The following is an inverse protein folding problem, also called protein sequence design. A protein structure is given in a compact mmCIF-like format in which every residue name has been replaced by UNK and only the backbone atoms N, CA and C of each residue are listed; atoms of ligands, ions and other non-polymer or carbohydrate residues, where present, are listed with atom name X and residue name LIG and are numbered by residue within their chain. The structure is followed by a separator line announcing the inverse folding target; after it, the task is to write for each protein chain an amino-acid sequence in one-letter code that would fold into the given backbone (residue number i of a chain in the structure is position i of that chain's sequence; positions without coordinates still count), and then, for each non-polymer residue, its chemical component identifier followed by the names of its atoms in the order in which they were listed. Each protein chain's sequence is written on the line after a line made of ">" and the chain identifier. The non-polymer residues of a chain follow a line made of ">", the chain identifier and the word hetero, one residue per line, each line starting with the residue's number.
data_IF_081377458682
#
_entry.id   IF_081377458682
#
_cell.length_a   1.000
_cell.length_b   1.000
_cell.length_c   1.000
_cell.angle_alpha   90.00
_cell.angle_beta   90.00
_cell.angle_gamma   90.00
#
_symmetry.space_group_name_H-M   'P 1'
#
loop_
_entity.id
_entity.type
_entity.pdbx_description
1 polymer ?
#
# COMPACT_ATOMS: atom_id res chain seq x y z
N UNK A 1 -6.99 -20.95 -6.43
CA UNK A 1 -6.51 -19.91 -6.53
C UNK A 1 -5.96 -19.71 -5.26
N UNK A 2 -4.83 -19.41 -4.82
CA UNK A 2 -4.14 -19.44 -3.43
C UNK A 2 -5.01 -18.22 -2.47
N UNK A 3 -5.77 -17.36 -2.91
CA UNK A 3 -6.38 -16.42 -2.58
C UNK A 3 -7.46 -17.28 -1.01
N UNK A 4 -7.51 -18.55 -1.21
CA UNK A 4 -8.92 -19.14 -0.08
C UNK A 4 -8.28 -19.03 0.76
N UNK A 5 -6.82 -19.58 1.40
CA UNK A 5 -6.06 -19.48 2.43
C UNK A 5 -5.29 -18.48 3.14
N UNK A 6 -5.64 -18.37 4.26
CA UNK A 6 -4.79 -17.53 4.97
C UNK A 6 -3.66 -17.86 5.34
N UNK A 7 -3.38 -18.77 5.46
CA UNK A 7 -2.79 -19.66 5.86
C UNK A 7 -1.08 -19.40 4.83
N UNK A 8 -1.24 -18.35 3.46
CA UNK A 8 -0.09 -18.37 2.50
C UNK A 8 0.88 -17.44 3.24
N UNK A 9 2.11 -18.00 3.08
CA UNK A 9 3.38 -17.15 3.63
C UNK A 9 4.35 -16.52 3.00
N UNK A 10 4.10 -15.33 2.27
CA UNK A 10 4.93 -14.62 1.41
C UNK A 10 6.33 -14.88 1.65
N UNK A 11 6.94 -15.13 2.68
CA UNK A 11 8.35 -14.74 3.08
C UNK A 11 9.29 -15.84 2.41
N UNK A 12 7.93 -17.21 2.20
CA UNK A 12 9.20 -18.66 1.42
C UNK A 12 9.04 -18.53 -0.03
N UNK A 13 8.21 -17.40 -0.37
CA UNK A 13 8.01 -17.33 -1.93
C UNK A 13 8.94 -17.03 -2.99
N UNK A 14 8.90 -17.40 -3.50
CA UNK A 14 10.45 -16.85 -4.85
C UNK A 14 9.83 -15.38 -5.48
N UNK A 15 10.55 -13.81 -5.12
CA UNK A 15 10.38 -12.81 -5.98
C UNK A 15 9.45 -13.05 -7.49
N UNK A 16 9.93 -13.99 -8.47
CA UNK A 16 9.04 -14.02 -9.52
C UNK A 16 7.20 -14.36 -9.03
N UNK A 17 6.92 -15.72 -8.46
CA UNK A 17 5.89 -16.03 -8.02
C UNK A 17 5.52 -14.57 -7.16
N UNK A 18 5.36 -14.41 -6.21
CA UNK A 18 4.81 -12.78 -5.90
C UNK A 18 5.02 -11.77 -7.06
N UNK A 19 5.30 -11.74 -7.70
CA UNK A 19 5.08 -10.83 -8.93
C UNK A 19 3.99 -11.22 -9.76
N UNK A 20 4.08 -12.88 -9.83
CA UNK A 20 2.79 -13.48 -10.67
C UNK A 20 1.48 -13.17 -9.45
N UNK A 21 1.94 -13.52 -7.68
CA UNK A 21 0.84 -13.30 -7.85
C UNK A 21 -0.47 -12.26 -7.56
N UNK A 22 1.16 -11.33 -7.19
CA UNK A 22 -0.11 -9.32 -7.16
C UNK A 22 -0.40 -9.27 -8.27
N UNK A 23 0.23 -9.85 -10.10
CA UNK A 23 -0.70 -9.72 -10.71
C UNK A 23 -1.92 -10.38 -11.16
N UNK A 24 -2.03 -11.44 -10.70
CA UNK A 24 -3.36 -12.28 -10.50
C UNK A 24 -4.28 -11.65 -9.48
N UNK A 25 -3.97 -10.73 -8.71
CA UNK A 25 -4.68 -10.50 -7.62
C UNK A 25 -5.61 -9.94 -8.52
N UNK A 26 -5.04 -8.91 -9.48
CA UNK A 26 -6.10 -7.73 -9.99
C UNK A 26 -6.91 -8.24 -11.41
N UNK A 27 -6.36 -9.68 -11.98
CA UNK A 27 -7.11 -9.87 -12.83
C UNK A 27 -8.64 -11.36 -12.64
N UNK A 28 -8.02 -11.68 -11.07
CA UNK A 28 -9.53 -12.53 -10.45
C UNK A 28 -10.17 -12.11 -10.03
N UNK A 29 -10.10 -10.70 -10.13
CA UNK A 29 -11.44 -9.29 -9.69
C UNK A 29 -12.01 -8.76 -11.14
N UNK A 30 -11.17 -8.97 -12.37
CA UNK A 30 -11.96 -8.09 -13.55
C UNK A 30 -11.14 -6.94 -13.56
N UNK A 31 -10.49 -6.32 -12.96
CA UNK A 31 -10.41 -5.20 -12.52
C UNK A 31 -9.47 -4.55 -13.74
N UNK A 32 -8.13 -5.32 -14.11
CA UNK A 32 -7.74 -4.65 -15.19
C UNK A 32 -8.24 -4.37 -16.29
N UNK A 33 -9.67 -5.54 -16.88
CA UNK A 33 -10.44 -5.32 -18.14
C UNK A 33 -11.74 -4.36 -17.71
N UNK A 34 -11.74 -4.52 -16.26
CA UNK A 34 -13.22 -3.05 -16.30
C UNK A 34 -12.67 -1.71 -16.31
N UNK A 35 -11.60 -1.30 -15.40
CA UNK A 35 -11.06 -0.27 -16.02
C UNK A 35 -10.16 0.15 -17.26
N UNK A 36 -9.64 -0.74 -17.76
CA UNK A 36 -8.58 -0.85 -19.21
C UNK A 36 -7.23 -0.38 -18.80
N UNK A 37 -6.53 -1.01 -17.68
CA UNK A 37 -5.68 -1.08 -17.73
C UNK A 37 -5.12 -2.25 -18.36
N UNK A 38 -4.30 -2.03 -19.47
CA UNK A 38 -3.51 -2.75 -19.84
C UNK A 38 -2.02 -3.60 -19.47
N UNK A 39 -1.38 -4.65 -20.12
CA UNK A 39 -0.57 -4.88 -19.45
C UNK A 39 0.70 -4.68 -18.92
N UNK A 40 1.03 -3.81 -19.86
CA UNK A 40 2.05 -2.80 -19.97
C UNK A 40 2.53 -1.85 -18.42
N UNK A 41 0.45 -1.02 -18.02
CA UNK A 41 0.86 -0.58 -17.36
C UNK A 41 0.63 -1.44 -15.57
N UNK A 42 0.18 -2.83 -15.76
CA UNK A 42 0.17 -3.14 -14.91
C UNK A 42 1.20 -3.85 -14.36
N UNK A 43 2.35 -4.39 -15.36
CA UNK A 43 3.33 -4.74 -15.25
C UNK A 43 4.55 -3.85 -14.37
N UNK A 44 4.16 -2.49 -15.07
CA UNK A 44 5.35 -1.55 -14.63
C UNK A 44 4.85 -0.80 -13.16
N UNK A 45 3.39 -0.77 -13.01
CA UNK A 45 3.11 -0.71 -12.01
C UNK A 45 3.76 -1.27 -10.45
N UNK A 46 3.10 -3.03 -11.06
CA UNK A 46 3.93 -4.12 -9.83
C UNK A 46 5.20 -4.09 -9.71
N UNK A 47 6.31 -4.16 -10.95
CA UNK A 47 7.66 -3.79 -11.42
C UNK A 47 8.02 -2.85 -10.14
N UNK A 48 7.48 -1.23 -10.29
CA UNK A 48 8.02 -0.22 -9.86
C UNK A 48 7.46 -0.19 -8.05
N UNK A 49 6.56 -0.53 -7.98
CA UNK A 49 5.97 -1.35 -6.54
C UNK A 49 7.11 -2.13 -5.78
N UNK A 50 7.60 -2.96 -6.35
CA UNK A 50 8.89 -4.11 -6.32
C UNK A 50 10.09 -3.14 -5.99
N UNK A 51 10.76 -2.86 -7.19
CA UNK A 51 11.81 -1.87 -6.95
C UNK A 51 11.87 -0.95 -5.92
N UNK A 52 10.86 -0.17 -5.33
CA UNK A 52 10.64 0.51 -4.37
C UNK A 52 10.80 0.02 -2.71
N UNK A 53 11.14 -1.23 -2.50
CA UNK A 53 11.31 -2.31 -1.59
C UNK A 53 12.94 -2.76 -1.80
N UNK A 54 13.16 -1.95 -0.39
CA UNK A 54 14.71 -2.35 -0.13
C UNK A 54 15.31 -3.68 -0.15
N UNK A 55 15.97 -4.55 -1.01
CA UNK A 55 16.43 -6.02 -0.22
C UNK A 55 17.63 -5.79 1.21
N UNK A 56 17.81 -4.74 1.54
CA UNK A 56 18.57 -4.83 2.88
C UNK A 56 17.43 -4.71 4.48
N UNK A 57 16.29 -4.55 3.71
CA UNK A 57 15.34 -4.49 5.14
C UNK A 57 14.87 -5.53 5.53
N UNK A 58 14.49 -6.17 6.73
CA UNK A 58 14.15 -7.33 6.95
C UNK A 58 12.98 -7.96 6.85
N UNK A 59 12.17 -6.61 7.09
CA UNK A 59 10.70 -6.93 7.63
C UNK A 59 9.82 -6.29 6.38
N UNK A 60 9.84 -5.13 6.98
CA UNK A 60 9.44 -4.09 5.54
C UNK A 60 9.81 -4.04 4.28
N UNK A 61 9.85 -5.00 3.50
CA UNK A 61 10.22 -5.41 2.20
C UNK A 61 9.17 -6.03 1.63
N UNK A 62 9.52 -6.39 -0.04
CA UNK A 62 8.66 -6.92 -1.03
C UNK A 62 7.42 -7.90 -0.84
N UNK A 63 7.96 -8.95 0.44
CA UNK A 63 7.28 -10.23 0.56
C UNK A 63 6.31 -9.37 1.41
N UNK A 64 6.85 -8.56 2.85
CA UNK A 64 5.23 -8.20 3.18
C UNK A 64 4.74 -7.19 2.67
N UNK A 65 4.94 -6.64 1.84
CA UNK A 65 3.77 -6.07 0.70
C UNK A 65 2.90 -7.00 0.45
N UNK A 66 2.86 -8.11 -0.36
CA UNK A 66 2.53 -8.92 -0.87
C UNK A 66 1.44 -10.03 0.04
N UNK A 67 2.30 -9.93 1.74
CA UNK A 67 1.94 -10.92 2.50
C UNK A 67 0.29 -9.75 2.75
N UNK A 68 0.49 -8.35 3.01
CA UNK A 68 0.07 -7.58 2.94
C UNK A 68 -1.42 -7.86 1.99
N UNK A 69 -1.50 -7.75 0.50
CA UNK A 69 -1.77 -7.54 -0.75
C UNK A 69 -2.54 -8.92 -0.43
N UNK A 70 -2.24 -10.21 -0.36
CA UNK A 70 -2.92 -11.44 0.22
C UNK A 70 -3.82 -11.11 1.38
N UNK A 71 -3.30 -10.50 2.23
CA UNK A 71 -4.91 -10.90 3.33
C UNK A 71 -5.91 -9.83 2.92
N UNK A 72 -5.80 -8.43 2.51
CA UNK A 72 -7.12 -7.55 1.90
C UNK A 72 -7.51 -7.99 0.49
N UNK A 73 -7.06 -9.28 0.34
CA UNK A 73 -7.26 -10.00 -1.06
C UNK A 73 -8.78 -10.62 -0.49
N UNK A 74 -7.95 -11.72 0.33
CA UNK A 74 -8.49 -12.64 1.14
C UNK A 74 -9.82 -12.42 1.46
N UNK A 75 -9.81 -10.72 2.34
CA UNK A 75 -11.30 -10.45 2.70
C UNK A 75 -11.98 -9.49 1.98
N UNK A 76 -11.41 -9.11 1.07
CA UNK A 76 -11.57 -8.41 -0.04
C UNK A 76 -12.87 -9.58 -1.10
N UNK A 77 -12.45 -10.38 -1.15
CA UNK A 77 -12.95 -11.70 -1.81
C UNK A 77 -14.80 -12.16 -1.29
N UNK A 78 -14.30 -12.19 0.30
CA UNK A 78 -15.23 -12.43 0.77
C UNK A 78 -16.31 -10.91 1.11
N UNK A 79 -15.61 -10.03 0.74
CA UNK A 79 -16.98 -8.85 0.76
C UNK A 79 -17.48 -8.83 -0.66
N UNK A 80 -16.76 -8.85 -1.73
CA UNK A 80 -16.91 -9.10 -2.81
C UNK A 80 -18.90 -10.19 -3.24
N UNK A 81 -17.84 -11.13 -2.75
CA UNK A 81 -19.03 -12.69 -3.15
C UNK A 81 -20.48 -12.06 -2.00
N UNK A 82 -20.64 -11.18 -0.94
CA UNK A 82 -21.13 -10.66 -0.12
C UNK A 82 -21.78 -9.41 -0.71
N UNK A 83 -21.45 -9.11 -1.83
CA UNK A 83 -22.07 -7.60 -2.69
C UNK A 83 -21.68 -6.51 -1.56
N UNK A 84 -21.16 -6.87 -0.75
CA UNK A 84 -20.60 -5.84 0.21
C UNK A 84 -19.62 -4.52 -0.60
N UNK A 85 -18.45 -4.74 -1.12
CA UNK A 85 -17.59 -3.76 -1.43
C UNK A 85 -17.42 -3.77 -3.17
N UNK A 86 -16.79 -2.58 -3.43
CA UNK A 86 -17.19 -2.36 -4.82
C UNK A 86 -15.80 -2.73 -5.66
N UNK A 87 -15.36 -2.88 -7.11
CA UNK A 87 -14.27 -2.91 -7.73
C UNK A 87 -13.55 -1.93 -7.59
N UNK A 88 -14.34 -0.44 -7.34
CA UNK A 88 -13.60 0.62 -7.65
C UNK A 88 -12.61 0.51 -5.33
N UNK A 89 -13.15 0.05 -4.81
CA UNK A 89 -12.66 0.54 -3.77
C UNK A 89 -11.63 -0.52 -3.78
N UNK A 90 -11.94 -2.14 -4.07
CA UNK A 90 -11.13 -3.14 -4.35
C UNK A 90 -9.78 -2.50 -5.09
N UNK A 91 -9.83 -1.61 -6.25
CA UNK A 91 -8.56 -1.40 -7.29
C UNK A 91 -7.77 -0.64 -6.23
N UNK A 92 -8.28 0.07 -5.65
CA UNK A 92 -7.65 1.40 -4.85
C UNK A 92 -7.46 0.83 -3.17
N UNK A 93 -7.95 -0.22 -2.89
CA UNK A 93 -7.21 -1.12 -1.45
C UNK A 93 -5.96 -1.71 -1.67
N UNK A 94 -5.77 -2.56 -3.26
CA UNK A 94 -4.73 -3.07 -3.28
C UNK A 94 -3.24 -2.41 -4.13
N UNK A 95 -3.59 -1.19 -4.59
CA UNK A 95 -2.77 -0.51 -4.63
C UNK A 95 -2.51 0.21 -3.79
N UNK A 96 -3.38 0.51 -2.85
CA UNK A 96 -2.74 0.60 -1.12
C UNK A 96 -1.75 -0.63 -0.56
N UNK A 97 -1.87 -1.54 -0.96
CA UNK A 97 -1.52 -2.77 -0.09
C UNK A 97 -0.02 -3.43 -0.46
N UNK A 98 0.16 -2.56 -2.06
CA UNK A 98 1.15 -2.60 -2.79
C UNK A 98 2.18 -1.59 -2.15
N UNK A 99 1.93 -0.70 -1.94
CA UNK A 99 3.14 0.64 -2.07
C UNK A 99 2.45 1.61 -0.50
N UNK A 100 2.19 0.45 0.69
CA UNK A 100 1.90 1.07 2.10
C UNK A 100 3.32 1.37 2.53
N UNK A 101 4.42 1.29 2.34
CA UNK A 101 5.95 0.79 2.71
C UNK A 101 6.83 1.02 2.13
N UNK A 102 6.44 1.22 0.76
CA UNK A 102 7.21 2.01 -0.56
C UNK A 102 8.48 2.32 -0.02
N UNK A 103 9.74 2.13 -0.34
CA UNK A 103 10.89 3.45 0.02
C UNK A 103 11.18 3.47 1.82
N UNK A 104 11.20 2.65 2.53
CA UNK A 104 11.10 1.80 3.94
C UNK A 104 12.38 2.01 3.79
N UNK A 105 13.47 2.43 5.09
CA UNK A 105 14.94 2.43 5.14
C UNK A 105 15.21 1.20 6.28
N UNK A 106 14.28 0.68 6.90
CA UNK A 106 14.10 -0.18 7.86
C UNK A 106 14.31 0.27 9.24
N UNK A 107 13.90 1.47 9.41
CA UNK A 107 14.46 2.01 10.93
C UNK A 107 12.78 2.61 11.27
N UNK A 108 12.10 2.69 12.36
CA UNK A 108 11.06 2.59 12.86
C UNK A 108 10.64 3.96 13.55
N UNK A 109 9.83 5.05 13.72
CA UNK A 109 9.63 6.05 14.33
C UNK A 109 9.95 6.23 15.64
N UNK A 110 10.32 4.75 16.46
CA UNK A 110 10.88 5.18 17.85
C UNK A 110 12.50 5.29 17.69
N UNK A 111 13.45 4.82 16.91
CA UNK A 111 14.79 5.12 16.50
C UNK A 111 15.02 5.98 15.90
N UNK A 112 14.19 6.95 15.65
CA UNK A 112 14.41 8.32 15.15
C UNK A 112 14.02 9.40 16.66
N UNK A 113 13.29 8.88 17.57
CA UNK A 113 13.22 9.73 18.75
C UNK A 113 13.79 9.95 20.20
N UNK A 114 15.10 8.92 19.94
CA UNK A 114 16.03 8.43 21.02
C UNK A 114 17.07 9.70 20.32
N UNK A 115 17.23 10.90 21.27
CA UNK A 115 18.26 11.61 21.31
C UNK A 115 19.88 10.64 21.83
N UNK A 116 19.81 9.97 22.56
CA UNK A 116 20.89 9.09 23.29
C UNK A 116 22.03 8.31 22.22
N UNK A 117 21.78 9.09 21.05
CA UNK A 117 22.93 8.07 19.81
C UNK A 117 24.71 8.27 19.57
N UNK A 118 25.07 8.23 20.98
CA UNK A 118 26.16 8.27 21.00
C UNK A 118 27.13 6.97 20.28
N UNK A 119 26.79 6.07 19.58
CA UNK A 119 26.72 4.70 19.50
C UNK A 119 26.33 4.01 18.24
N UNK A 120 25.53 5.17 17.50
CA UNK A 120 24.83 4.96 15.91
C UNK A 120 25.74 5.31 14.97
N UNK A 121 25.97 4.71 14.14
CA UNK A 121 26.64 4.81 12.53
C UNK A 121 26.08 6.11 12.25
N UNK A 122 26.78 7.52 11.59
CA UNK A 122 26.41 8.32 11.01
C UNK A 122 25.73 8.14 9.80
N UNK A 123 24.30 7.67 10.12
CA UNK A 123 23.41 7.20 9.03
C UNK A 123 22.55 8.73 8.91
N UNK A 124 22.58 9.21 7.06
CA UNK A 124 22.39 10.81 6.63
C UNK A 124 20.83 10.67 7.28
N UNK A 125 20.63 11.52 8.48
CA UNK A 125 19.35 11.85 8.73
C UNK A 125 18.50 12.65 7.69
N UNK A 126 17.37 12.18 7.42
CA UNK A 126 16.54 12.93 6.28
C UNK A 126 16.35 14.10 7.09
N UNK A 127 16.33 15.58 6.79
CA UNK A 127 16.76 16.89 7.46
C UNK A 127 14.62 16.64 7.54
N UNK A 128 13.97 16.57 8.42
CA UNK A 128 12.77 16.16 8.36
C UNK A 128 12.04 17.20 9.19
N UNK A 129 12.66 18.33 9.84
CA UNK A 129 12.13 19.84 10.16
C UNK A 129 10.89 20.27 9.59
N UNK A 130 10.42 19.46 8.48
CA UNK A 130 9.38 20.68 7.82
C UNK A 130 8.31 19.76 7.80
N UNK A 131 8.17 18.72 8.52
CA UNK A 131 6.51 17.66 8.43
C UNK A 131 5.68 18.94 8.63
N UNK A 132 5.13 19.48 7.67
CA UNK A 132 3.68 20.69 7.74
C UNK A 132 2.58 19.76 7.99
N UNK A 133 2.29 18.60 8.40
CA UNK A 133 1.11 18.15 8.61
C UNK A 133 1.61 17.42 10.30
N UNK A 134 1.16 17.69 11.24
CA UNK A 134 1.42 17.28 12.90
C UNK A 134 0.38 15.86 12.75
N UNK A 135 0.08 15.68 11.80
CA UNK A 135 -0.67 14.31 12.11
C UNK A 135 -0.47 13.38 10.91
N UNK A 136 1.04 13.09 10.79
CA UNK A 136 1.27 12.62 10.06
C UNK A 136 2.96 12.12 10.39
N UNK A 137 3.94 11.41 10.64
CA UNK A 137 5.33 10.99 10.59
C UNK A 137 5.97 10.99 9.31
N UNK A 138 7.44 11.40 9.40
CA UNK A 138 7.75 11.63 8.30
C UNK A 138 8.11 10.34 7.12
N UNK A 139 8.16 9.19 7.92
CA UNK A 139 8.31 7.76 7.11
C UNK A 139 6.54 7.90 6.62
N UNK A 140 5.41 8.04 6.88
CA UNK A 140 4.14 7.71 6.28
C UNK A 140 3.70 9.01 4.91
N UNK A 141 4.63 10.18 5.03
CA UNK A 141 4.57 11.38 4.35
C UNK A 141 5.63 10.97 2.58
N UNK A 142 6.83 10.03 3.38
CA UNK A 142 7.90 9.25 2.08
C UNK A 142 7.03 8.25 1.89
N UNK A 143 6.44 7.42 2.17
CA UNK A 143 5.45 6.15 0.93
C UNK A 143 4.29 6.93 0.88
N UNK A 144 3.74 7.52 1.22
CA UNK A 144 2.76 8.29 0.42
C UNK A 144 3.53 9.28 -1.08
N UNK A 145 4.21 9.93 -0.88
CA UNK A 145 4.90 10.90 -1.95
C UNK A 145 5.66 10.05 -2.76
N UNK A 146 6.32 8.58 -2.76
CA UNK A 146 6.94 8.13 -3.30
C UNK A 146 5.59 7.21 -3.97
N UNK A 147 4.89 6.54 -3.83
CA UNK A 147 3.62 6.25 -4.12
C UNK A 147 2.81 6.98 -5.71
N UNK A 148 2.70 7.99 -4.93
CA UNK A 148 2.00 9.17 -5.78
C UNK A 148 3.02 9.38 -7.07
N UNK A 149 4.07 9.57 -6.89
CA UNK A 149 5.39 9.76 -8.19
C UNK A 149 5.03 8.77 -8.64
N UNK A 150 5.40 7.12 -8.29
CA UNK A 150 5.76 6.61 -9.29
C UNK A 150 3.96 6.09 -10.34
N UNK A 151 2.78 6.06 -9.92
CA UNK A 151 1.81 5.57 -10.17
C UNK A 151 1.08 7.15 -10.92
N UNK A 152 2.05 8.54 -10.83
CA UNK A 152 1.28 9.47 -11.44
C UNK A 152 1.97 9.39 -13.05
N UNK A 153 3.43 8.02 -13.00
CA UNK A 153 3.53 7.78 -14.58
C UNK A 153 2.88 7.75 -15.48
N UNK A 154 2.71 8.35 -16.61
CA UNK A 154 1.89 7.76 -17.91
C UNK A 154 1.54 6.42 -18.20
N UNK A 155 2.95 5.71 -18.27
CA UNK A 155 2.81 4.06 -18.18
C UNK A 155 2.29 3.18 -16.99
N UNK A 156 2.29 4.25 -15.61
CA UNK A 156 2.37 3.14 -14.16
C UNK A 156 0.72 3.46 -13.80
N UNK A 157 -0.02 5.07 -14.66
CA UNK A 157 -1.11 4.94 -14.05
C UNK A 157 -2.80 4.46 -14.34
N UNK A 158 -3.11 3.63 -12.58
CA UNK A 158 -4.05 2.77 -13.47
C UNK A 158 -5.61 3.19 -13.38
N UNK A 159 -5.52 4.86 -12.84
CA UNK A 159 -6.82 5.92 -13.24
C UNK A 159 -7.05 6.78 -14.30
N UNK A 160 -6.17 6.51 -15.64
CA UNK A 160 -5.52 6.86 -16.86
C UNK A 160 -7.28 7.06 -17.77
N UNK A 161 -7.78 5.88 -17.82
CA UNK A 161 -9.00 6.28 -18.79
C UNK A 161 -10.41 6.37 -17.99
N UNK A 162 -10.22 6.26 -16.50
CA UNK A 162 -11.28 6.70 -15.89
C UNK A 162 -12.06 8.44 -15.98
N UNK A 163 -13.07 8.42 -15.73
CA UNK A 163 -13.62 9.77 -15.69
C UNK A 163 -13.14 10.75 -14.72
N UNK A 164 -12.67 12.15 -14.83
CA UNK A 164 -12.08 12.85 -14.22
C UNK A 164 -12.32 13.14 -12.45
N UNK A 165 -13.83 12.93 -11.89
CA UNK A 165 -14.28 13.05 -10.93
C UNK A 165 -13.95 11.87 -10.12
N UNK A 166 -13.77 10.46 -10.57
CA UNK A 166 -13.65 8.89 -9.90
C UNK A 166 -11.85 9.28 -10.14
N UNK A 167 -11.49 9.71 -11.24
CA UNK A 167 -9.53 9.80 -10.83
C UNK A 167 -9.54 10.26 -9.60
N UNK A 168 -9.98 11.18 -9.65
CA UNK A 168 -9.87 12.53 -8.16
C UNK A 168 -10.33 11.76 -7.04
N UNK A 169 -11.31 11.11 -7.11
CA UNK A 169 -11.67 10.48 -5.91
C UNK A 169 -10.71 8.86 -5.75
N UNK A 170 -10.18 8.08 -6.33
CA UNK A 170 -9.26 7.36 -6.73
C UNK A 170 -7.92 7.80 -5.75
N UNK A 171 -6.93 8.78 -6.22
CA UNK A 171 -6.28 9.23 -5.93
C UNK A 171 -6.45 9.64 -4.05
N UNK A 172 -7.32 10.46 -4.14
CA UNK A 172 -7.89 10.71 -2.38
C UNK A 172 -7.85 9.56 -1.68
N UNK A 173 -8.29 8.07 -1.96
CA UNK A 173 -8.88 7.54 -1.37
C UNK A 173 -7.38 6.50 -1.39
N UNK A 174 -6.41 6.45 -2.29
CA UNK A 174 -5.28 5.78 -2.36
C UNK A 174 -4.53 6.55 -1.11
N UNK A 175 -4.39 7.94 -1.35
CA UNK A 175 -3.50 8.82 -0.40
C UNK A 175 -3.75 8.57 1.41
N UNK A 176 -5.50 8.10 1.04
CA UNK A 176 -5.74 7.89 2.52
C UNK A 176 -5.78 6.96 3.53
N UNK A 177 -5.67 5.97 2.10
CA UNK A 177 -5.18 4.65 3.09
C UNK A 177 -4.02 4.47 3.38
N UNK A 178 -2.82 4.68 2.64
CA UNK A 178 -1.79 4.67 2.58
C UNK A 178 -1.28 5.76 4.03
N UNK A 179 -1.97 6.76 4.20
CA UNK A 179 -1.68 7.58 5.52
C UNK A 179 -2.16 7.25 6.91
N UNK A 180 -3.03 6.32 6.61
CA UNK A 180 -3.98 5.80 7.68
C UNK A 180 -2.85 4.26 7.90
N UNK A 181 -2.17 4.01 7.53
CA UNK A 181 -1.00 2.60 7.71
C UNK A 181 0.02 3.53 9.03
N UNK A 182 -0.09 4.93 8.84
CA UNK A 182 0.89 5.65 10.63
C UNK A 182 0.36 5.16 11.97
N UNK A 183 0.95 4.62 12.35
CA UNK A 183 0.48 3.91 13.82
C UNK A 183 0.20 5.27 14.53
N UNK A 184 0.51 6.52 14.34
CA UNK A 184 -0.04 7.61 15.27
C UNK A 184 -1.39 7.88 14.91
N UNK A 185 -2.24 7.20 13.62
CA UNK A 185 -3.31 7.31 13.50
C UNK A 185 -4.21 6.27 14.14
N UNK A 186 -3.83 5.29 14.67
CA UNK A 186 -4.45 3.91 15.05
C UNK A 186 -5.38 4.08 16.08
N UNK A 187 -5.54 4.58 17.15
CA UNK A 187 -6.00 4.99 18.36
C UNK A 187 -7.09 5.77 17.69
N UNK A 188 -6.99 6.85 16.84
CA UNK A 188 -8.35 7.46 16.33
C UNK A 188 -8.87 7.00 15.15
N UNK A 189 -8.58 6.09 14.30
CA UNK A 189 -9.23 5.16 13.77
C UNK A 189 -9.81 3.90 14.24
N UNK A 190 -9.30 3.62 15.26
CA UNK A 190 -9.88 2.55 16.37
C UNK A 190 -11.39 3.06 16.89
N UNK A 191 -11.38 4.34 17.52
CA UNK A 191 -12.73 5.18 17.62
C UNK A 191 -13.80 4.98 16.96
N UNK A 192 -13.24 5.72 15.88
CA UNK A 192 -14.21 6.21 14.50
C UNK A 192 -15.26 4.58 14.60
N UNK A 193 -14.01 3.60 14.17
CA UNK A 193 -14.61 2.65 13.83
C UNK A 193 -15.63 1.87 14.60
N UNK A 194 -15.08 2.33 15.74
CA UNK A 194 -16.70 1.67 17.11
C UNK A 194 -17.41 2.39 16.97
N UNK A 195 -17.54 3.77 17.08
CA UNK A 195 -18.44 4.54 16.32
C UNK A 195 -19.54 4.40 15.26
N UNK A 196 -18.88 3.65 14.18
CA UNK A 196 -19.95 3.32 13.07
C UNK A 196 -20.19 1.84 13.43
N UNK A 197 -19.67 1.37 14.65
CA UNK A 197 -21.18 -0.31 14.61
C UNK A 197 -21.86 0.24 15.27
N UNK A 198 -22.21 1.05 16.07
CA UNK A 198 -22.84 1.34 16.92
C UNK A 198 -24.01 1.86 16.47
N UNK A 199 -23.99 2.76 14.93
CA UNK A 199 -24.88 3.16 14.42
C UNK A 199 -26.08 2.14 13.38
N UNK A 200 -25.50 0.60 13.79
CA UNK A 200 -26.47 -0.48 13.27
C UNK A 200 -26.72 -1.31 14.27
#
# INVERSE_FOLDING_TARGET
>A
MEFENIAFDSFEEENNDLLKFAINVFQDFDLLYYYQINCETIFNIIYHAREAYSSFVIYHNWAHAIDILHFVTFIGKQLYNRKKILKFDLLVLFLAALFQDAGHQGYTIHDTLDDDASNSIEIPRPNYNNSLNVDQSPENVNHCTLMMRLLSSHDSNPFKYMKSDDQKKAWKFLFKLVSATDPINHFSLIKKGNEMKEIH
#
